data_IF_691776235464
#
_entry.id   IF_691776235464
#
_cell.length_a   1.000
_cell.length_b   1.000
_cell.length_c   1.000
_cell.angle_alpha   90.00
_cell.angle_beta   90.00
_cell.angle_gamma   90.00
#
_symmetry.space_group_name_H-M   'P 1'
#
loop_
_entity.id
_entity.type
_entity.pdbx_description
1 polymer ?
#
# COMPACT_ATOMS: atom_id res chain seq x y z
N UNK A 1 -37.95 20.61 20.64
CA UNK A 1 -37.97 20.14 18.97
C UNK A 1 -38.24 21.28 18.10
N UNK A 2 -37.27 21.87 17.05
CA UNK A 2 -36.63 21.20 15.89
C UNK A 2 -35.37 21.61 16.46
N UNK A 3 -34.25 20.72 15.05
CA UNK A 3 -33.33 20.31 15.27
C UNK A 3 -32.55 21.67 13.36
N UNK A 4 -31.62 21.81 13.75
CA UNK A 4 -30.58 21.55 12.09
C UNK A 4 -29.69 22.96 12.28
N UNK A 5 -28.32 22.91 11.82
CA UNK A 5 -27.37 22.21 10.96
C UNK A 5 -26.40 22.60 10.95
N UNK A 6 -25.15 21.96 11.48
CA UNK A 6 -23.49 22.85 11.18
C UNK A 6 -23.51 22.21 9.83
N UNK A 7 -23.14 22.58 8.82
CA UNK A 7 -22.58 22.15 7.51
C UNK A 7 -20.82 22.32 7.95
N UNK A 8 -20.54 20.83 8.16
CA UNK A 8 -19.03 20.78 7.98
C UNK A 8 -18.27 21.37 6.66
N UNK A 9 -17.60 22.34 7.11
CA UNK A 9 -16.88 22.44 5.36
C UNK A 9 -15.25 21.74 5.30
N UNK A 10 -15.17 20.79 5.21
CA UNK A 10 -14.21 19.97 4.94
C UNK A 10 -13.14 20.74 3.44
N UNK A 11 -12.00 20.91 4.12
CA UNK A 11 -11.23 21.66 3.45
C UNK A 11 -10.61 20.69 2.36
N UNK A 12 -10.77 20.30 1.14
CA UNK A 12 -9.92 19.96 0.16
C UNK A 12 -8.90 20.77 -0.33
N UNK A 13 -7.80 20.61 -0.26
CA UNK A 13 -6.58 21.70 -0.34
C UNK A 13 -6.16 20.91 -2.03
N UNK A 14 -6.39 21.32 -2.59
CA UNK A 14 -5.78 20.50 -4.12
C UNK A 14 -4.16 21.10 -4.50
N UNK A 15 -3.44 19.60 -4.83
CA UNK A 15 -2.58 19.84 -5.06
C UNK A 15 -2.24 19.36 -6.84
N UNK A 16 -2.56 20.23 -7.47
CA UNK A 16 -2.35 20.01 -9.22
C UNK A 16 -0.69 19.32 -9.07
N UNK A 17 -0.53 18.27 -10.31
CA UNK A 17 0.17 18.26 -11.15
C UNK A 17 0.80 17.36 -12.08
N UNK A 18 0.22 17.46 -12.85
CA UNK A 18 0.97 16.31 -14.28
C UNK A 18 0.70 14.82 -13.73
N UNK A 19 -0.36 14.21 -14.79
CA UNK A 19 -0.68 13.28 -15.62
C UNK A 19 -2.51 13.26 -15.51
N UNK A 20 -2.55 13.13 -16.98
CA UNK A 20 -3.87 13.15 -17.95
C UNK A 20 -4.20 11.96 -17.37
N UNK A 21 -4.60 11.28 -16.37
CA UNK A 21 -5.64 10.08 -15.74
C UNK A 21 -6.74 10.80 -16.42
N UNK A 22 -7.75 9.57 -17.51
CA UNK A 22 -8.88 9.76 -18.04
C UNK A 22 -9.21 8.71 -17.51
N UNK A 23 -10.08 8.64 -15.82
CA UNK A 23 -11.12 7.74 -16.12
C UNK A 23 -10.73 6.56 -15.07
N UNK A 24 -9.92 6.42 -13.73
CA UNK A 24 -9.96 6.15 -13.14
C UNK A 24 -10.49 6.55 -11.21
N UNK A 25 -11.61 6.04 -11.22
CA UNK A 25 -11.95 7.29 -9.24
C UNK A 25 -11.78 5.39 -8.94
N UNK A 26 -10.73 6.30 -7.78
CA UNK A 26 -9.90 5.62 -7.12
C UNK A 26 -10.79 5.39 -5.69
N UNK A 27 -11.63 4.29 -4.52
CA UNK A 27 -12.12 4.68 -3.78
C UNK A 27 -11.18 3.27 -3.03
N UNK A 28 -10.18 3.63 -2.11
CA UNK A 28 -9.73 2.51 -0.99
C UNK A 28 -10.69 2.71 -0.13
N UNK A 29 -10.90 1.47 0.49
CA UNK A 29 -11.02 1.34 2.13
C UNK A 29 -9.86 1.56 2.90
N UNK A 30 -10.34 2.26 3.75
CA UNK A 30 -9.06 2.61 4.63
C UNK A 30 -7.94 1.17 4.92
N UNK A 31 -6.75 1.82 4.40
CA UNK A 31 -5.47 1.16 4.25
C UNK A 31 -5.08 0.04 5.42
N UNK A 32 -4.61 -0.84 5.17
CA UNK A 32 -4.65 -1.62 6.23
C UNK A 32 -4.14 -1.26 7.31
N UNK A 33 -4.79 -1.20 8.52
CA UNK A 33 -4.08 -1.34 10.46
C UNK A 33 -4.17 -2.76 10.92
N UNK A 34 -2.80 -2.84 10.88
CA UNK A 34 -2.64 -4.21 11.73
C UNK A 34 -0.89 -4.32 12.26
N UNK A 35 -1.03 -5.62 13.05
CA UNK A 35 0.33 -6.09 13.15
C UNK A 35 0.77 -6.89 13.11
N UNK A 36 1.99 -6.95 11.81
CA UNK A 36 2.44 -8.11 11.26
C UNK A 36 3.57 -8.82 12.27
N UNK A 37 3.08 -10.04 12.56
CA UNK A 37 4.37 -10.94 13.44
C UNK A 37 4.78 -11.72 12.54
N UNK A 38 6.31 -11.61 12.03
CA UNK A 38 6.82 -12.21 10.84
C UNK A 38 6.90 -13.95 11.21
N UNK A 39 6.34 -14.95 10.16
CA UNK A 39 6.37 -16.46 10.13
C UNK A 39 5.15 -16.53 10.89
N UNK A 40 4.16 -15.86 11.45
CA UNK A 40 3.04 -16.25 12.01
C UNK A 40 1.84 -15.56 11.65
N UNK A 41 1.97 -14.56 11.19
CA UNK A 41 0.48 -13.51 10.34
C UNK A 41 1.33 -13.29 9.10
N UNK A 42 -0.25 -12.66 8.71
CA UNK A 42 -0.31 -11.52 7.02
C UNK A 42 -0.84 -10.81 7.67
N UNK A 43 -0.54 -9.54 6.54
CA UNK A 43 -1.30 -8.38 6.47
C UNK A 43 -1.83 -8.10 4.87
N UNK A 44 -3.21 -7.70 5.02
CA UNK A 44 -4.02 -8.33 3.93
C UNK A 44 -4.53 -7.06 3.28
N UNK A 45 -3.88 -6.13 2.58
CA UNK A 45 -4.06 -5.24 2.14
C UNK A 45 -5.06 -4.97 0.74
N UNK A 46 -5.74 -4.49 0.73
CA UNK A 46 -7.03 -4.21 -0.43
C UNK A 46 -7.40 -3.14 -1.15
N UNK A 47 -7.47 -2.65 -2.24
CA UNK A 47 -8.23 -1.41 -2.52
C UNK A 47 -9.45 -2.12 -4.04
N UNK A 48 -10.00 -1.53 -3.68
CA UNK A 48 -11.32 -0.86 -5.25
C UNK A 48 -10.79 -0.09 -6.08
N UNK A 49 -10.99 -0.67 -7.49
CA UNK A 49 -9.95 0.41 -8.62
C UNK A 49 -11.12 -0.12 -9.31
N UNK A 50 -11.75 0.99 -10.15
CA UNK A 50 -13.46 1.01 -10.65
C UNK A 50 -12.57 1.73 -11.83
N UNK A 51 -12.91 1.57 -13.21
CA UNK A 51 -12.58 2.05 -14.66
C UNK A 51 -14.20 2.84 -14.80
N UNK A 52 -13.78 4.38 -14.85
CA UNK A 52 -14.36 5.39 -15.14
C UNK A 52 -14.50 5.72 -16.64
N UNK A 53 -13.94 5.08 -17.10
CA UNK A 53 -13.87 6.01 -18.60
C UNK A 53 -15.43 5.21 -19.41
N UNK A 54 -15.44 5.39 -20.84
CA UNK A 54 -15.93 4.52 -21.57
C UNK A 54 -15.85 3.39 -22.27
N UNK A 55 -14.54 3.01 -22.33
CA UNK A 55 -13.61 2.39 -23.32
C UNK A 55 -12.91 1.42 -22.24
N UNK A 56 -13.00 -0.11 -22.55
CA UNK A 56 -12.20 -1.52 -21.44
C UNK A 56 -10.82 -0.84 -21.11
N UNK A 57 -10.31 -0.98 -20.12
CA UNK A 57 -9.00 -0.43 -20.21
C UNK A 57 -8.20 -1.54 -19.22
N UNK A 58 -6.48 -1.46 -19.16
CA UNK A 58 -5.88 -1.84 -18.47
C UNK A 58 -5.31 -1.27 -17.23
N UNK A 59 -5.24 -1.49 -16.56
CA UNK A 59 -4.81 -0.94 -14.80
C UNK A 59 -3.85 -1.68 -14.04
N UNK A 60 -2.87 -0.77 -13.89
CA UNK A 60 -1.74 -1.85 -13.03
C UNK A 60 -1.55 -0.97 -11.26
N UNK A 61 -2.05 -1.84 -10.97
CA UNK A 61 -2.23 -1.52 -9.06
C UNK A 61 -0.86 -1.84 -8.64
N UNK A 62 -0.05 -0.81 -7.88
CA UNK A 62 0.90 -1.24 -6.86
C UNK A 62 0.82 -0.51 -5.60
N UNK A 63 1.58 -1.45 -5.06
CA UNK A 63 1.77 -1.54 -3.47
C UNK A 63 3.27 -1.36 -3.02
N UNK A 64 3.66 0.31 -2.53
CA UNK A 64 4.34 0.51 -1.81
C UNK A 64 4.39 0.35 -0.25
N UNK A 65 5.64 0.32 0.17
CA UNK A 65 5.45 0.36 1.92
C UNK A 65 7.27 1.47 2.22
N UNK A 66 6.83 2.04 3.56
CA UNK A 66 8.23 2.72 3.63
C UNK A 66 8.24 2.32 4.88
N UNK A 67 9.56 1.88 5.84
CA UNK A 67 9.92 1.97 6.90
C UNK A 67 10.36 3.03 7.66
N UNK A 68 9.35 3.63 8.81
CA UNK A 68 9.85 5.01 9.32
C UNK A 68 11.29 5.16 9.92
N UNK A 69 11.72 3.97 10.59
CA UNK A 69 12.68 3.62 11.57
C UNK A 69 13.10 2.80 11.24
N UNK A 70 14.80 2.43 10.93
CA UNK A 70 15.32 1.34 10.71
C UNK A 70 16.79 1.69 10.73
N UNK A 71 17.49 0.40 11.03
CA UNK A 71 18.71 0.26 11.59
C UNK A 71 19.78 0.98 10.12
N UNK A 72 18.92 0.36 8.23
CA UNK A 72 19.57 0.83 7.27
C UNK A 72 18.48 1.71 6.89
N UNK A 73 19.38 2.47 6.35
CA UNK A 73 18.85 3.80 5.04
C UNK A 73 17.92 3.20 4.03
N UNK A 74 17.18 3.27 4.09
CA UNK A 74 16.19 2.82 2.83
C UNK A 74 15.47 3.91 1.74
N UNK A 75 14.76 3.36 0.68
CA UNK A 75 14.08 4.12 -0.12
C UNK A 75 12.84 4.24 0.54
N UNK A 76 12.32 5.89 0.26
CA UNK A 76 11.26 6.45 1.01
C UNK A 76 10.08 5.75 0.12
N UNK A 77 9.76 4.59 -0.85
CA UNK A 77 8.74 3.93 -1.04
C UNK A 77 9.68 3.11 -1.81
N UNK A 78 9.31 1.62 -1.38
CA UNK A 78 9.82 0.35 -1.70
C UNK A 78 8.40 -0.67 -1.99
N UNK A 79 8.72 -0.90 -3.65
CA UNK A 79 7.23 -1.62 -4.38
C UNK A 79 7.67 -2.73 -3.72
N UNK A 80 6.34 -3.49 -3.17
CA UNK A 80 6.40 -4.86 -2.35
C UNK A 80 5.45 -5.51 -3.12
N UNK A 81 4.38 -5.35 -4.45
CA UNK A 81 3.25 -5.61 -4.92
C UNK A 81 2.84 -5.24 -5.97
N UNK A 82 2.56 -5.68 -7.69
CA UNK A 82 1.60 -5.15 -8.50
C UNK A 82 1.14 -5.76 -8.91
N UNK A 83 -0.24 -5.73 -9.20
CA UNK A 83 -1.65 -6.48 -10.30
C UNK A 83 -1.62 -5.57 -11.42
N UNK A 84 -1.69 -5.86 -12.69
CA UNK A 84 -2.55 -5.84 -13.63
C UNK A 84 -4.03 -6.36 -13.37
N UNK A 85 -5.26 -5.72 -13.82
CA UNK A 85 -6.57 -5.20 -14.34
C UNK A 85 -7.14 -5.39 -15.35
N UNK A 86 -7.87 -5.91 -16.01
CA UNK A 86 -8.69 -5.52 -17.32
C UNK A 86 -10.00 -5.36 -16.32
N UNK A 87 -10.31 -3.98 -16.79
CA UNK A 87 -12.29 -3.43 -16.11
C UNK A 87 -12.91 -3.19 -17.54
N UNK A 88 -14.05 -3.05 -17.74
CA UNK A 88 -15.26 -2.90 -18.42
C UNK A 88 -15.44 -1.20 -17.82
N UNK A 89 -16.21 -0.28 -18.89
CA UNK A 89 -16.41 0.88 -18.32
C UNK A 89 -17.46 0.02 -17.14
N UNK A 90 -17.16 1.18 -15.97
CA UNK A 90 -18.21 1.24 -15.18
C UNK A 90 -17.88 -0.01 -14.14
N UNK A 91 -16.78 -1.11 -14.58
CA UNK A 91 -16.52 -1.83 -13.85
C UNK A 91 -15.64 -1.89 -12.63
N UNK A 92 -15.88 -2.59 -11.75
CA UNK A 92 -15.19 -1.86 -10.31
C UNK A 92 -14.91 -3.49 -9.64
N UNK A 93 -13.22 -3.67 -9.72
CA UNK A 93 -12.81 -4.71 -8.70
C UNK A 93 -11.53 -4.89 -7.81
N UNK A 94 -11.96 -5.73 -6.52
CA UNK A 94 -11.27 -6.01 -5.09
C UNK A 94 -9.82 -6.17 -6.13
N UNK A 95 -9.29 -5.75 -5.52
CA UNK A 95 -7.55 -6.26 -5.58
C UNK A 95 -6.97 -6.20 -4.57
N UNK A 96 -6.65 -7.51 -4.25
CA UNK A 96 -5.57 -7.52 -2.64
C UNK A 96 -4.36 -8.10 -2.60
N UNK A 97 -3.30 -7.53 -1.57
CA UNK A 97 -1.66 -7.70 -1.64
C UNK A 97 -2.10 -8.16 -0.26
N UNK A 98 -1.28 -9.42 -0.34
CA UNK A 98 -0.85 -9.98 1.20
C UNK A 98 0.97 -9.80 1.88
N UNK A 99 1.06 -8.86 2.50
CA UNK A 99 1.78 -8.46 3.37
C UNK A 99 2.76 -9.51 4.28
N UNK A 100 3.69 -10.00 3.94
CA UNK A 100 3.96 -11.31 4.94
C UNK A 100 5.47 -11.27 5.32
N UNK A 101 6.38 -11.89 5.99
CA UNK A 101 7.70 -11.63 6.59
C UNK A 101 8.41 -11.24 5.17
N UNK A 102 8.94 -11.86 4.04
CA UNK A 102 9.50 -11.51 2.77
C UNK A 102 8.67 -9.89 2.58
N UNK A 103 7.78 -9.43 2.66
CA UNK A 103 7.64 -8.17 2.28
C UNK A 103 7.98 -7.16 3.41
N UNK A 104 8.73 -7.53 4.69
CA UNK A 104 9.23 -6.50 5.69
C UNK A 104 10.80 -6.63 5.75
N UNK A 105 11.36 -7.61 5.08
CA UNK A 105 12.64 -7.76 5.44
C UNK A 105 13.85 -7.28 4.11
N UNK A 106 14.68 -7.09 5.01
CA UNK A 106 15.74 -6.44 3.76
C UNK A 106 16.83 -6.69 3.98
N UNK A 107 17.56 -6.72 3.10
CA UNK A 107 19.50 -7.21 3.10
C UNK A 107 20.40 -6.41 3.39
N UNK A 108 21.36 -7.00 4.65
CA UNK A 108 22.12 -6.37 5.47
C UNK A 108 23.02 -6.28 5.31
N UNK A 109 24.14 -5.05 4.36
CA UNK A 109 25.46 -5.56 3.65
C UNK A 109 26.16 -5.60 4.85
N UNK A 110 26.21 -5.03 6.46
CA UNK A 110 27.25 -5.77 7.12
C UNK A 110 27.10 -6.95 7.71
N UNK A 111 25.43 -7.38 7.67
CA UNK A 111 26.30 -8.55 8.52
C UNK A 111 25.39 -9.76 7.35
N UNK A 112 25.76 -9.60 5.99
CA UNK A 112 25.26 -10.18 4.92
C UNK A 112 24.56 -11.53 4.80
N UNK A 113 23.22 -10.57 5.58
CA UNK A 113 21.91 -11.12 5.83
C UNK A 113 20.72 -10.93 5.36
N UNK A 114 19.58 -11.27 4.60
CA UNK A 114 18.57 -10.93 4.84
C UNK A 114 17.48 -10.74 7.00
N UNK A 115 17.83 -9.51 6.93
CA UNK A 115 16.70 -9.22 8.54
C UNK A 115 16.01 -8.34 7.95
N UNK A 116 15.11 -8.36 9.57
CA UNK A 116 13.61 -7.88 9.80
C UNK A 116 13.89 -6.93 11.33
N UNK A 117 14.03 -5.38 11.35
CA UNK A 117 13.75 -4.79 11.93
C UNK A 117 12.20 -4.61 12.46
N UNK A 118 11.40 -4.50 13.61
CA UNK A 118 10.26 -4.20 14.21
C UNK A 118 10.38 -3.13 14.18
N UNK A 119 9.09 -2.21 14.05
CA UNK A 119 8.82 -1.04 13.52
C UNK A 119 7.36 -0.74 12.94
N UNK A 120 7.05 0.40 12.94
CA UNK A 120 6.22 1.21 12.10
C UNK A 120 6.56 1.00 10.57
N UNK A 121 5.34 0.75 9.58
CA UNK A 121 5.52 1.13 8.23
C UNK A 121 4.41 1.55 7.92
N UNK A 122 5.09 2.59 7.10
CA UNK A 122 3.90 3.15 6.07
C UNK A 122 3.65 2.44 4.86
N UNK A 123 2.21 2.52 4.29
CA UNK A 123 2.09 1.13 2.97
C UNK A 123 0.87 2.75 2.28
N UNK A 124 1.43 2.86 0.99
CA UNK A 124 0.54 2.84 -0.14
C UNK A 124 -0.06 2.23 -1.16
N UNK A 125 -1.14 2.15 -2.02
CA UNK A 125 -1.64 1.67 -2.84
C UNK A 125 -2.23 2.52 -3.92
N UNK A 126 -1.89 2.21 -5.29
CA UNK A 126 -3.02 2.80 -6.07
C UNK A 126 -2.62 2.23 -7.55
N UNK A 127 -2.75 3.30 -8.73
CA UNK A 127 -2.51 2.76 -9.71
C UNK A 127 -0.68 3.34 -10.44
N UNK A 128 -0.64 4.38 -9.49
CA UNK A 128 0.64 5.07 -9.72
C UNK A 128 1.76 5.40 -8.49
N UNK A 129 2.93 5.69 -8.72
CA UNK A 129 4.00 6.06 -7.81
C UNK A 129 3.67 7.28 -6.92
N UNK A 130 2.38 7.75 -7.25
CA UNK A 130 2.31 9.23 -6.46
C UNK A 130 0.49 8.39 -5.94
N UNK A 131 0.44 7.45 -5.61
CA UNK A 131 -0.60 7.20 -4.85
C UNK A 131 -0.78 7.56 -3.06
N UNK A 132 -1.86 8.30 -3.10
CA UNK A 132 -1.73 9.10 -1.91
C UNK A 132 -2.39 8.63 -0.56
N UNK A 133 -3.28 7.38 -1.10
CA UNK A 133 -3.99 6.39 -0.40
C UNK A 133 -2.89 5.79 0.67
N UNK A 134 -2.88 6.17 2.14
CA UNK A 134 -1.82 5.65 2.87
C UNK A 134 -2.45 4.75 4.35
N UNK A 135 -1.78 3.66 4.32
CA UNK A 135 -2.05 3.44 5.43
C UNK A 135 -0.77 3.00 6.51
N UNK A 136 -0.76 2.57 7.30
CA UNK A 136 -0.44 2.37 8.29
C UNK A 136 -0.29 0.40 9.11
N UNK A 137 0.77 0.25 9.36
CA UNK A 137 1.23 -1.51 9.58
C UNK A 137 2.45 -1.50 10.81
N UNK A 138 2.46 -2.22 11.56
CA UNK A 138 3.48 -2.17 13.03
C UNK A 138 3.96 -4.04 12.59
N UNK A 139 5.22 -4.00 12.70
CA UNK A 139 5.85 -5.16 13.00
C UNK A 139 6.32 -5.50 13.98
N UNK A 140 5.85 -6.66 14.87
CA UNK A 140 6.39 -6.92 15.94
C UNK A 140 7.02 -7.66 15.83
N UNK A 141 7.67 -8.04 16.93
CA UNK A 141 8.62 -8.91 17.55
C UNK A 141 9.76 -8.28 17.18
N UNK A 142 11.09 -9.34 18.35
CA UNK A 142 12.46 -9.41 17.99
C UNK A 142 12.98 -9.20 16.43
N UNK A 143 14.02 -8.05 16.58
CA UNK A 143 15.21 -8.32 15.47
C UNK A 143 15.48 -9.54 14.83
N UNK A 144 15.66 -9.97 13.77
CA UNK A 144 15.84 -11.55 13.34
C UNK A 144 15.93 -11.28 12.31
N UNK A 145 17.09 -12.47 11.65
CA UNK A 145 17.12 -12.99 10.48
C UNK A 145 16.05 -13.18 9.88
N UNK A 146 15.95 -12.62 8.50
CA UNK A 146 14.93 -12.60 7.50
C UNK A 146 14.95 -14.58 7.00
N UNK A 147 13.81 -15.00 6.18
CA UNK A 147 14.48 -15.89 5.61
C UNK A 147 14.41 -16.25 4.56
N UNK A 148 15.86 -16.73 4.30
CA UNK A 148 16.82 -16.43 2.95
C UNK A 148 15.39 -16.92 1.91
N UNK A 149 15.81 -15.95 0.50
CA UNK A 149 14.81 -16.06 -0.88
C UNK A 149 15.35 -17.42 -1.52
N UNK A 150 14.28 -18.33 -1.03
CA UNK A 150 14.76 -19.72 -1.74
C UNK A 150 13.80 -19.46 -2.67
N UNK A 151 14.78 -19.19 -4.33
CA UNK A 151 13.64 -19.35 -5.88
C UNK A 151 12.96 -20.50 -5.56
N UNK A 152 11.78 -20.07 -5.61
CA UNK A 152 10.70 -21.13 -6.27
C UNK A 152 10.37 -21.08 -7.79
#
# INVERSE_FOLDING_TARGET
>A
MPASRSRRLTHRQANSLDHRDEGSLFDADHPATGVLFPRRSTVIVTTRVTNTGDRVGDEVVQLYTHQQAGRASRPVRELKGFQRVTLKPGETRTVSFTLDEKSVQYWNAAERDWVIDPGMFDLWVGSSSNAQNHGQFTVSGTARAGSGFAPR
#
